data_IF_802123425346
#
_entry.id   IF_802123425346
#
_cell.length_a   1.000
_cell.length_b   1.000
_cell.length_c   1.000
_cell.angle_alpha   90.00
_cell.angle_beta   90.00
_cell.angle_gamma   90.00
#
_symmetry.space_group_name_H-M   'P 1'
#
loop_
_entity.id
_entity.type
_entity.pdbx_description
1 polymer ?
#
# COMPACT_ATOMS: atom_id res chain seq x y z
N UNK A 1 -28.72 -59.94 -32.63
CA UNK A 1 -28.27 -60.69 -31.00
C UNK A 1 -27.65 -62.23 -32.07
N UNK A 2 -26.27 -62.23 -31.86
CA UNK A 2 -25.71 -63.69 -32.30
C UNK A 2 -24.12 -63.10 -32.54
N UNK A 3 -23.33 -63.26 -31.03
CA UNK A 3 -22.06 -63.32 -31.42
C UNK A 3 -20.91 -63.35 -30.02
N UNK A 4 -22.34 -64.52 -29.07
CA UNK A 4 -21.12 -64.81 -27.93
C UNK A 4 -20.99 -66.19 -27.65
N UNK A 5 -21.03 -67.21 -28.62
CA UNK A 5 -20.88 -68.69 -29.01
C UNK A 5 -19.78 -69.20 -29.11
N UNK A 6 -18.66 -68.44 -29.23
CA UNK A 6 -17.50 -69.29 -29.97
C UNK A 6 -15.96 -68.78 -29.25
N UNK A 7 -16.58 -68.26 -27.58
CA UNK A 7 -14.86 -67.94 -26.78
C UNK A 7 -14.83 -68.35 -25.50
N UNK A 8 -15.21 -69.63 -25.54
CA UNK A 8 -15.25 -70.67 -24.45
C UNK A 8 -14.13 -71.26 -25.31
N UNK A 9 -13.07 -70.98 -25.75
CA UNK A 9 -11.49 -71.90 -26.53
C UNK A 9 -10.86 -72.48 -25.45
N UNK A 10 -11.10 -74.00 -25.29
CA UNK A 10 -10.20 -74.51 -24.09
C UNK A 10 -8.55 -74.10 -23.63
N UNK A 11 -8.15 -73.46 -25.25
CA UNK A 11 -6.66 -73.23 -25.33
C UNK A 11 -6.53 -71.89 -24.62
N UNK A 12 -7.60 -70.73 -24.76
CA UNK A 12 -7.53 -69.54 -24.42
C UNK A 12 -7.37 -69.77 -22.34
N UNK A 13 -7.73 -70.62 -21.92
CA UNK A 13 -8.29 -70.62 -20.84
C UNK A 13 -7.02 -71.48 -20.14
N UNK A 14 -6.13 -72.07 -21.22
CA UNK A 14 -5.04 -73.23 -20.87
C UNK A 14 -3.61 -71.77 -21.34
N UNK A 15 -3.78 -71.02 -22.35
CA UNK A 15 -2.57 -69.91 -21.99
C UNK A 15 -2.85 -68.55 -20.99
N UNK A 16 -4.00 -68.42 -20.45
CA UNK A 16 -4.24 -67.53 -19.67
C UNK A 16 -3.54 -68.38 -18.09
N UNK A 17 -4.04 -69.59 -17.83
CA UNK A 17 -3.60 -70.32 -16.74
C UNK A 17 -1.97 -70.27 -16.74
N UNK A 18 -1.49 -70.27 -18.00
CA UNK A 18 0.19 -70.87 -18.14
C UNK A 18 0.70 -69.07 -17.59
N UNK A 19 0.21 -68.43 -18.62
CA UNK A 19 0.55 -66.46 -18.03
C UNK A 19 0.75 -66.88 -17.00
N UNK A 20 -0.52 -66.86 -16.02
CA UNK A 20 -0.68 -66.25 -14.90
C UNK A 20 0.55 -67.10 -13.79
N UNK A 21 0.59 -68.20 -14.29
CA UNK A 21 1.63 -69.43 -13.52
C UNK A 21 3.44 -68.77 -13.55
N UNK A 22 3.51 -68.12 -14.84
CA UNK A 22 4.81 -68.01 -15.29
C UNK A 22 5.03 -66.45 -14.61
N UNK A 23 3.75 -65.61 -14.76
CA UNK A 23 3.73 -64.51 -14.09
C UNK A 23 4.03 -65.19 -12.57
N UNK A 24 3.38 -65.50 -11.94
CA UNK A 24 3.94 -65.22 -10.23
C UNK A 24 5.07 -66.12 -10.15
N UNK A 25 5.36 -67.34 -10.81
CA UNK A 25 6.89 -67.81 -11.13
C UNK A 25 7.98 -67.07 -10.69
N UNK A 26 7.98 -65.48 -11.70
CA UNK A 26 8.54 -64.65 -11.92
C UNK A 26 8.35 -63.18 -10.70
N UNK A 27 7.69 -63.72 -9.55
CA UNK A 27 8.09 -62.76 -8.52
C UNK A 27 6.91 -61.19 -9.02
N UNK A 28 6.02 -61.42 -10.36
CA UNK A 28 4.88 -60.45 -10.73
C UNK A 28 5.93 -59.45 -11.71
N UNK A 29 6.98 -59.40 -11.67
CA UNK A 29 8.08 -58.34 -12.07
C UNK A 29 7.85 -58.12 -13.51
N UNK A 30 7.78 -58.96 -14.44
CA UNK A 30 7.77 -59.06 -15.90
C UNK A 30 6.63 -59.85 -16.60
N UNK A 31 5.97 -59.46 -17.44
CA UNK A 31 4.95 -60.25 -18.35
C UNK A 31 5.21 -61.10 -18.91
N UNK A 32 5.34 -62.90 -18.90
CA UNK A 32 6.04 -63.79 -19.47
C UNK A 32 5.89 -63.32 -21.09
N UNK A 33 6.85 -64.12 -22.05
CA UNK A 33 6.99 -63.54 -23.10
C UNK A 33 6.29 -64.85 -23.89
N UNK A 34 5.18 -64.47 -25.41
CA UNK A 34 4.29 -65.26 -26.04
C UNK A 34 5.00 -66.50 -26.25
N UNK A 35 6.42 -66.45 -26.23
CA UNK A 35 6.98 -68.04 -26.48
C UNK A 35 7.21 -68.88 -25.44
N UNK A 36 7.42 -68.57 -24.08
CA UNK A 36 6.94 -68.84 -22.77
C UNK A 36 6.05 -69.54 -22.63
N UNK A 37 4.69 -68.76 -22.78
CA UNK A 37 3.14 -69.27 -22.93
C UNK A 37 3.27 -70.25 -23.62
N UNK A 38 3.25 -70.24 -24.90
CA UNK A 38 3.26 -70.95 -26.02
C UNK A 38 4.00 -72.43 -25.61
N UNK A 39 5.61 -72.62 -25.10
CA UNK A 39 6.06 -73.90 -24.62
C UNK A 39 5.35 -74.52 -23.88
N UNK A 40 5.26 -73.21 -22.10
CA UNK A 40 4.26 -74.30 -21.21
C UNK A 40 3.51 -74.72 -21.50
N UNK A 41 1.98 -73.96 -22.68
CA UNK A 41 0.57 -74.19 -23.22
C UNK A 41 0.25 -75.43 -24.03
N UNK A 42 1.21 -75.94 -24.47
CA UNK A 42 1.60 -76.44 -26.10
C UNK A 42 0.41 -76.19 -27.46
N UNK A 43 0.12 -74.98 -27.47
CA UNK A 43 -0.61 -73.73 -28.20
C UNK A 43 -0.15 -73.45 -29.56
N UNK A 44 -1.45 -73.03 -30.21
CA UNK A 44 -0.80 -72.67 -31.45
C UNK A 44 -0.31 -71.03 -31.61
N UNK A 45 0.81 -70.55 -32.10
CA UNK A 45 1.49 -69.21 -31.96
C UNK A 45 0.28 -67.80 -32.32
N UNK A 46 -0.95 -68.24 -32.89
CA UNK A 46 -1.89 -66.78 -33.53
C UNK A 46 -2.79 -67.12 -32.01
N UNK A 47 -3.14 -68.11 -31.54
CA UNK A 47 -4.57 -68.55 -30.53
C UNK A 47 -3.30 -67.75 -28.94
N UNK A 48 -2.45 -68.33 -28.80
CA UNK A 48 -1.13 -67.49 -27.78
C UNK A 48 -1.16 -66.49 -27.91
N UNK A 49 -0.86 -65.70 -28.69
CA UNK A 49 -0.98 -64.01 -28.87
C UNK A 49 -2.28 -63.02 -28.84
N UNK A 50 -2.96 -63.53 -28.91
CA UNK A 50 -4.32 -62.95 -28.99
C UNK A 50 -4.67 -63.27 -27.38
N UNK A 51 -5.17 -64.24 -26.72
CA UNK A 51 -4.76 -64.58 -25.53
C UNK A 51 -3.96 -64.25 -24.66
N UNK A 52 -2.35 -63.68 -24.72
CA UNK A 52 -1.61 -62.78 -24.25
C UNK A 52 -2.11 -61.14 -23.97
N UNK A 53 -2.80 -61.24 -25.56
CA UNK A 53 -3.24 -59.28 -25.52
C UNK A 53 -4.37 -59.08 -24.63
N UNK A 54 -4.88 -60.06 -24.47
CA UNK A 54 -6.49 -60.22 -23.72
C UNK A 54 -5.79 -60.61 -22.27
N UNK A 55 -5.10 -61.28 -21.78
CA UNK A 55 -4.68 -61.48 -20.33
C UNK A 55 -4.01 -60.21 -19.65
N UNK A 56 -2.85 -59.65 -20.22
CA UNK A 56 -2.21 -58.47 -20.58
C UNK A 56 -3.20 -57.31 -19.84
N UNK A 57 -3.96 -57.21 -20.76
CA UNK A 57 -5.32 -55.96 -20.15
C UNK A 57 -5.79 -56.27 -19.28
N UNK A 58 -6.26 -57.19 -19.35
CA UNK A 58 -7.27 -57.88 -17.64
C UNK A 58 -5.73 -57.52 -16.37
N UNK A 59 -4.75 -58.12 -16.44
CA UNK A 59 -3.84 -57.26 -15.29
C UNK A 59 -3.60 -55.98 -15.14
N UNK A 60 -3.77 -55.03 -16.24
CA UNK A 60 -3.60 -53.51 -16.34
C UNK A 60 -4.89 -53.43 -15.73
N UNK A 61 -5.81 -53.35 -15.88
CA UNK A 61 -7.39 -53.24 -15.66
C UNK A 61 -7.43 -53.34 -14.05
N UNK A 62 -6.79 -54.53 -13.42
CA UNK A 62 -6.83 -55.18 -12.35
C UNK A 62 -5.56 -54.19 -11.35
N UNK A 63 -4.55 -53.66 -11.95
CA UNK A 63 -3.95 -52.70 -11.12
C UNK A 63 -4.20 -51.38 -10.68
N UNK A 64 -5.18 -50.87 -11.70
CA UNK A 64 -5.63 -49.36 -11.52
C UNK A 64 -6.55 -49.12 -9.53
N UNK A 65 -5.69 -48.87 -8.96
CA UNK A 65 -6.26 -48.49 -7.67
C UNK A 65 -7.21 -47.36 -7.46
N UNK A 66 -8.30 -48.14 -6.60
CA UNK A 66 -9.33 -47.41 -6.74
C UNK A 66 -9.10 -45.77 -5.89
N UNK A 67 -9.74 -44.69 -6.74
CA UNK A 67 -9.84 -43.47 -5.66
C UNK A 67 -9.81 -43.72 -4.09
N UNK A 68 -8.87 -42.86 -3.81
CA UNK A 68 -8.99 -42.82 -2.04
C UNK A 68 -10.00 -41.64 -1.67
N UNK A 69 -11.28 -42.39 -0.87
CA UNK A 69 -12.38 -41.48 -0.89
C UNK A 69 -11.76 -40.43 0.57
N UNK A 70 -11.82 -38.97 0.73
CA UNK A 70 -11.74 -38.31 2.18
C UNK A 70 -12.95 -38.65 3.01
N UNK A 71 -12.62 -39.36 4.48
CA UNK A 71 -13.92 -39.11 5.15
C UNK A 71 -14.75 -38.14 5.39
N UNK A 72 -15.97 -38.38 5.65
CA UNK A 72 -16.99 -36.97 6.06
C UNK A 72 -16.11 -36.67 6.95
N UNK A 73 -15.89 -36.94 7.98
CA UNK A 73 -15.55 -36.76 9.46
C UNK A 73 -14.46 -35.86 9.41
N UNK A 74 -13.39 -35.98 8.22
CA UNK A 74 -12.45 -34.88 8.04
C UNK A 74 -12.74 -33.83 7.08
N UNK A 75 -13.92 -33.75 5.96
CA UNK A 75 -14.35 -32.76 5.13
C UNK A 75 -15.43 -31.56 6.06
N UNK A 76 -15.55 -32.12 6.95
CA UNK A 76 -16.21 -31.01 8.16
C UNK A 76 -15.63 -30.88 8.90
N UNK A 77 -14.43 -31.33 9.22
CA UNK A 77 -13.76 -30.67 10.51
C UNK A 77 -12.90 -29.53 9.49
N UNK A 78 -12.60 -29.81 8.46
CA UNK A 78 -11.66 -28.98 7.55
C UNK A 78 -12.50 -28.04 7.21
N UNK A 79 -13.73 -27.96 6.72
CA UNK A 79 -14.75 -26.97 6.62
C UNK A 79 -15.28 -26.11 8.18
N UNK A 80 -15.43 -26.57 8.72
CA UNK A 80 -15.63 -25.67 10.09
C UNK A 80 -14.15 -24.88 10.64
N UNK A 81 -12.89 -25.75 10.43
CA UNK A 81 -11.40 -24.49 10.50
C UNK A 81 -11.73 -23.73 9.83
N UNK A 82 -11.58 -23.40 8.05
CA UNK A 82 -11.77 -22.62 7.50
C UNK A 82 -13.00 -21.22 7.79
N UNK A 83 -14.07 -22.45 8.15
CA UNK A 83 -15.04 -21.08 8.64
C UNK A 83 -14.44 -20.11 10.10
N UNK A 84 -14.05 -21.28 10.63
CA UNK A 84 -13.67 -20.14 11.81
C UNK A 84 -12.81 -19.53 11.63
N UNK A 85 -11.31 -20.18 10.67
CA UNK A 85 -10.28 -18.76 10.39
C UNK A 85 -11.15 -17.85 10.00
N UNK A 86 -12.28 -18.09 9.01
CA UNK A 86 -12.64 -16.84 7.99
C UNK A 86 -13.34 -14.99 8.99
N UNK A 87 -13.83 -16.41 9.99
CA UNK A 87 -14.72 -15.59 10.92
C UNK A 87 -13.52 -14.82 12.19
N UNK A 88 -12.43 -14.78 11.84
CA UNK A 88 -11.28 -14.26 13.09
C UNK A 88 -10.61 -13.31 11.89
N UNK A 89 -10.30 -13.54 11.03
CA UNK A 89 -10.20 -13.13 9.83
C UNK A 89 -11.10 -11.60 9.28
N UNK A 90 -12.36 -11.82 9.59
CA UNK A 90 -12.84 -10.90 9.53
C UNK A 90 -13.59 -9.87 10.34
N UNK A 91 -13.17 -10.40 11.94
CA UNK A 91 -13.21 -9.90 12.68
C UNK A 91 -12.02 -8.84 12.45
N UNK A 92 -10.86 -9.48 12.63
CA UNK A 92 -9.52 -8.68 12.70
C UNK A 92 -9.59 -7.85 11.29
N UNK A 93 -9.97 -7.28 10.58
CA UNK A 93 -10.11 -6.52 9.28
C UNK A 93 -11.23 -5.59 9.65
N UNK A 94 -12.53 -5.67 10.48
CA UNK A 94 -13.32 -4.82 10.79
C UNK A 94 -12.60 -4.02 12.08
N UNK A 95 -11.99 -4.63 13.07
CA UNK A 95 -11.64 -3.97 13.82
C UNK A 95 -10.08 -2.90 13.70
N UNK A 96 -9.23 -3.56 12.72
CA UNK A 96 -8.69 -2.59 11.94
C UNK A 96 -9.24 -1.41 10.97
N UNK A 97 -10.17 -1.67 10.43
CA UNK A 97 -11.07 -0.71 9.71
C UNK A 97 -11.78 0.80 10.81
N UNK A 98 -12.34 -0.10 12.16
CA UNK A 98 -12.50 0.46 12.61
C UNK A 98 -11.81 1.67 13.51
N UNK A 99 -10.47 0.99 13.66
CA UNK A 99 -9.11 2.13 13.62
C UNK A 99 -8.64 2.78 13.30
N UNK A 100 -8.70 2.35 12.06
CA UNK A 100 -7.72 3.34 10.98
C UNK A 100 -8.96 4.64 11.01
N UNK A 101 -10.44 4.56 10.35
CA UNK A 101 -11.25 5.46 10.46
C UNK A 101 -11.21 6.33 11.91
N UNK A 102 -10.96 6.02 12.89
CA UNK A 102 -11.06 6.73 14.36
C UNK A 102 -9.22 7.74 13.95
N UNK A 103 -8.76 6.83 13.47
CA UNK A 103 -7.51 7.60 13.67
C UNK A 103 -7.32 8.66 12.29
N UNK A 104 -7.91 8.10 11.16
CA UNK A 104 -8.23 9.33 9.83
C UNK A 104 -9.48 10.34 10.78
N UNK A 105 -9.91 10.14 11.31
CA UNK A 105 -10.88 11.38 12.10
C UNK A 105 -10.46 12.36 13.12
N UNK A 106 -9.52 11.73 13.84
CA UNK A 106 -8.86 12.81 15.01
C UNK A 106 -7.78 13.21 13.85
N UNK A 107 -6.74 12.65 13.19
CA UNK A 107 -5.84 13.51 12.59
C UNK A 107 -6.36 14.27 11.41
N UNK A 108 -7.70 14.45 10.72
CA UNK A 108 -8.60 15.01 10.33
C UNK A 108 -9.02 16.11 11.55
N UNK A 109 -9.41 15.99 12.01
CA UNK A 109 -9.65 17.43 13.38
C UNK A 109 -8.75 17.77 13.89
N UNK A 110 -7.82 17.31 14.23
CA UNK A 110 -6.08 18.22 14.26
C UNK A 110 -5.64 18.89 12.96
N UNK A 111 -6.51 18.32 12.08
CA UNK A 111 -5.59 19.41 10.62
C UNK A 111 -6.49 20.56 10.61
N UNK A 112 -8.07 20.51 10.49
CA UNK A 112 -8.80 21.35 10.79
C UNK A 112 -8.66 22.58 11.72
N UNK A 113 -8.69 21.85 13.05
CA UNK A 113 -8.03 22.87 14.33
C UNK A 113 -6.23 23.90 14.04
N UNK A 114 -5.48 22.83 13.86
CA UNK A 114 -4.48 23.90 13.26
C UNK A 114 -4.64 25.05 12.33
N UNK A 115 -5.54 24.29 11.22
CA UNK A 115 -5.41 25.08 10.06
C UNK A 115 -6.19 26.18 10.09
N UNK A 116 -7.39 26.30 11.27
CA UNK A 116 -8.07 27.27 11.56
C UNK A 116 -7.66 28.46 12.91
N UNK A 117 -6.42 28.12 13.80
CA UNK A 117 -5.83 28.59 14.72
C UNK A 117 -4.78 29.51 13.87
N UNK A 118 -4.20 29.14 12.62
CA UNK A 118 -3.12 29.49 11.75
C UNK A 118 -3.93 30.67 11.00
N UNK A 119 -5.11 30.63 10.59
CA UNK A 119 -6.12 31.61 10.14
C UNK A 119 -6.12 32.79 11.16
N UNK A 120 -6.61 32.43 12.21
CA UNK A 120 -6.84 33.40 13.04
C UNK A 120 -5.65 33.75 13.63
N UNK A 121 -4.30 33.31 13.62
CA UNK A 121 -3.29 34.05 13.84
C UNK A 121 -3.04 35.30 12.54
N UNK A 122 -3.05 34.34 11.55
CA UNK A 122 -2.61 35.52 10.21
C UNK A 122 -3.90 36.62 9.92
N UNK A 123 -5.07 36.57 10.83
CA UNK A 123 -6.28 37.42 10.36
C UNK A 123 -5.29 38.71 11.84
N UNK A 124 -5.13 38.05 12.89
CA UNK A 124 -4.73 38.92 14.06
C UNK A 124 -3.35 40.06 13.46
N UNK A 125 -2.54 39.14 12.62
CA UNK A 125 -1.00 39.56 12.48
C UNK A 125 -1.06 40.89 11.19
N UNK A 126 -2.50 40.40 10.04
CA UNK A 126 -2.94 41.27 9.82
C UNK A 126 -3.39 43.17 10.07
N UNK A 127 -3.78 42.74 11.04
CA UNK A 127 -4.51 43.66 11.74
C UNK A 127 -3.41 44.66 12.66
N UNK A 128 -2.62 43.83 12.98
CA UNK A 128 -1.13 44.45 13.86
C UNK A 128 -1.05 45.02 12.70
N UNK A 129 -0.13 44.37 12.11
CA UNK A 129 1.19 45.16 11.20
C UNK A 129 0.25 46.33 10.33
N UNK A 130 -1.14 46.86 10.07
CA UNK A 130 -2.12 47.87 9.61
C UNK A 130 -2.06 48.83 10.61
N UNK A 131 -2.34 48.22 11.94
CA UNK A 131 -1.84 49.44 13.10
C UNK A 131 -0.68 50.11 13.16
N UNK A 132 0.10 49.34 13.04
CA UNK A 132 1.90 49.66 13.13
C UNK A 132 2.28 50.59 12.02
N UNK A 133 1.78 50.18 10.94
CA UNK A 133 1.97 50.90 9.70
C UNK A 133 1.41 52.37 9.52
N UNK A 134 0.16 51.84 10.58
CA UNK A 134 -0.51 53.33 10.66
C UNK A 134 -0.02 54.82 11.57
N UNK A 135 0.59 53.77 12.40
CA UNK A 135 1.26 54.57 13.76
C UNK A 135 2.40 54.79 13.31
N UNK A 136 3.24 54.37 12.36
CA UNK A 136 4.60 54.42 11.71
C UNK A 136 4.24 56.06 10.74
N UNK A 137 3.09 55.99 9.85
CA UNK A 137 2.94 57.09 9.22
C UNK A 137 2.33 58.22 9.96
N UNK A 138 1.59 58.23 11.31
CA UNK A 138 1.62 59.29 12.24
C UNK A 138 3.14 60.03 12.44
N UNK A 139 3.63 58.98 13.22
CA UNK A 139 4.97 59.50 13.65
C UNK A 139 5.97 60.42 12.30
N UNK A 140 5.82 59.59 11.03
CA UNK A 140 6.81 60.31 10.13
C UNK A 140 5.80 61.37 9.86
N UNK A 141 4.53 61.96 10.03
CA UNK A 141 4.02 63.10 9.69
C UNK A 141 4.62 64.41 10.70
N UNK A 142 3.89 63.83 12.27
CA UNK A 142 5.00 64.50 13.31
C UNK A 142 6.35 64.83 13.09
N UNK A 143 7.26 63.93 13.00
CA UNK A 143 8.63 64.08 12.55
C UNK A 143 9.12 65.09 11.55
N UNK A 144 7.84 65.29 10.63
CA UNK A 144 7.66 66.51 9.69
C UNK A 144 7.50 67.58 9.91
N UNK A 145 6.32 67.66 10.84
CA UNK A 145 6.08 69.15 11.39
C UNK A 145 6.95 69.62 12.27
N UNK A 146 7.61 68.87 13.04
CA UNK A 146 9.17 69.21 14.18
C UNK A 146 10.08 69.73 13.56
N UNK A 147 10.32 68.87 12.05
CA UNK A 147 11.55 69.62 11.78
C UNK A 147 10.77 70.95 10.65
N UNK A 148 10.18 71.14 10.52
CA UNK A 148 9.23 72.24 9.74
C UNK A 148 9.74 73.43 10.59
N UNK A 149 8.98 73.26 12.20
CA UNK A 149 9.41 74.14 13.19
C UNK A 149 10.76 74.44 13.96
N UNK A 150 11.27 73.64 13.55
CA UNK A 150 12.46 73.91 14.42
C UNK A 150 13.42 74.62 13.56
N UNK A 151 13.60 74.26 11.97
CA UNK A 151 13.65 75.25 10.76
C UNK A 151 13.53 76.82 10.90
N UNK A 152 11.59 76.72 11.30
CA UNK A 152 11.55 78.19 11.39
C UNK A 152 12.33 78.76 12.42
N UNK A 153 12.11 78.35 13.63
CA UNK A 153 13.12 78.80 14.53
C UNK A 153 14.37 78.77 14.51
N UNK A 154 15.10 78.15 13.89
CA UNK A 154 16.79 78.76 13.42
C UNK A 154 16.40 80.28 12.55
N UNK A 155 15.92 80.19 11.78
CA UNK A 155 15.97 81.24 10.79
C UNK A 155 14.98 82.42 11.64
N UNK A 156 14.12 82.09 12.45
CA UNK A 156 13.73 83.52 13.74
C UNK A 156 15.05 83.80 14.70
N UNK A 157 15.82 83.27 15.12
CA UNK A 157 16.86 82.97 15.88
C UNK A 157 18.09 83.94 15.25
N UNK A 158 18.50 83.31 14.04
CA UNK A 158 19.46 84.42 12.91
C UNK A 158 18.62 85.32 12.58
N UNK A 159 17.25 85.81 12.71
CA UNK A 159 16.61 86.84 12.37
C UNK A 159 16.98 88.03 13.35
N UNK A 160 16.94 87.27 14.52
CA UNK A 160 16.72 88.42 16.24
C UNK A 160 18.27 88.66 16.13
N UNK A 161 19.06 87.70 15.92
CA UNK A 161 20.75 88.04 16.27
C UNK A 161 21.24 89.11 15.31
N UNK A 162 20.90 88.92 13.37
CA UNK A 162 21.14 90.39 13.01
C UNK A 162 20.63 91.41 13.16
N UNK A 163 19.11 91.70 14.00
CA UNK A 163 18.58 92.68 14.49
C UNK A 163 19.29 93.13 16.16
N UNK A 164 19.54 92.20 16.62
CA UNK A 164 20.77 92.70 17.73
C UNK A 164 21.74 93.29 17.48
N UNK A 165 22.59 92.84 16.62
CA UNK A 165 23.78 93.31 15.98
C UNK A 165 23.80 94.67 15.14
N UNK A 166 22.71 95.14 14.75
CA UNK A 166 22.05 96.36 14.19
C UNK A 166 21.62 97.53 15.21
N UNK A 167 20.98 96.96 16.51
CA UNK A 167 20.73 97.43 17.42
C UNK A 167 22.39 97.95 18.29
N UNK A 168 22.93 97.07 18.36
CA UNK A 168 24.25 97.70 18.88
C UNK A 168 25.42 98.88 18.84
N UNK A 169 25.33 98.34 16.77
CA UNK A 169 25.97 99.17 16.10
C UNK A 169 25.48 100.64 16.41
N UNK A 170 23.80 100.57 16.20
CA UNK A 170 23.69 101.99 15.94
C UNK A 170 23.74 102.67 17.56
N UNK A 171 23.81 101.88 18.56
CA UNK A 171 23.75 102.08 19.87
C UNK A 171 25.45 102.72 19.71
N UNK A 172 26.47 102.10 19.43
CA UNK A 172 27.72 102.77 19.10
C UNK A 172 28.16 103.58 18.22
N UNK A 173 27.30 103.79 17.44
CA UNK A 173 27.77 105.26 16.75
C UNK A 173 26.91 106.26 17.28
N UNK A 174 25.62 106.21 18.35
CA UNK A 174 25.11 107.51 18.87
C UNK A 174 26.51 107.56 20.38
N UNK A 175 26.90 106.88 20.53
CA UNK A 175 27.64 107.20 21.83
C UNK A 175 29.35 107.54 21.29
N UNK A 176 29.70 107.66 19.75
CA UNK A 176 30.22 107.92 19.10
C UNK A 176 30.06 109.35 18.94
N UNK A 177 29.22 109.57 18.74
CA UNK A 177 28.48 110.72 18.51
C UNK A 177 28.48 111.75 19.91
N UNK A 178 28.10 111.40 20.33
CA UNK A 178 28.11 112.20 22.29
C UNK A 178 29.25 112.06 22.83
N UNK A 179 30.42 111.73 22.55
CA UNK A 179 31.63 111.92 23.32
C UNK A 179 32.38 112.23 21.61
N UNK A 180 32.85 113.18 20.89
CA UNK A 180 33.52 113.67 19.94
C UNK A 180 35.08 113.89 21.48
N UNK A 181 36.46 114.02 20.56
CA UNK A 181 36.80 114.13 21.28
C UNK A 181 37.08 115.53 21.78
#
# INVERSE_FOLDING_TARGET
MNNSAENNNPAIEKIHKAATELYLANGKISFPTVAQVRAAAKTDMNTTSEAMKQWRSQQEQKAQAAPVQVPEAVQRASSEAVASIWQVAQSLANDALQTAQKGWEKDKAETDQITKEIAEEYDRQAIQLESVLSDNGKLTEELGKVKTEHSNALIRITSLEARLEAVEQHNKELLGRLNPQ
#
